data_IF_536441619329
#
_entry.id   IF_536441619329
#
_cell.length_a   1.000
_cell.length_b   1.000
_cell.length_c   1.000
_cell.angle_alpha   90.00
_cell.angle_beta   90.00
_cell.angle_gamma   90.00
#
_symmetry.space_group_name_H-M   'P 1'
#
loop_
_entity.id
_entity.type
_entity.pdbx_description
1 polymer ?
#
# COMPACT_ATOMS: atom_id res chain seq x y z
N UNK A 1 29.72 3.55 -7.68
CA UNK A 1 30.51 1.74 -7.50
C UNK A 1 29.25 1.37 -7.57
N UNK A 2 27.72 1.70 -7.25
CA UNK A 2 26.51 0.81 -6.91
C UNK A 2 26.55 -0.38 -5.00
N UNK A 3 27.42 0.09 -4.64
CA UNK A 3 27.32 -0.60 -3.15
C UNK A 3 26.31 0.31 -2.46
N UNK A 4 25.86 -0.53 -1.86
CA UNK A 4 25.09 0.28 -0.71
C UNK A 4 25.64 0.90 0.47
N UNK A 5 25.38 2.06 0.55
CA UNK A 5 25.97 2.74 1.91
C UNK A 5 24.82 2.84 3.21
N UNK A 6 23.85 3.62 2.94
CA UNK A 6 22.75 3.42 3.94
C UNK A 6 21.30 3.54 3.74
N UNK A 7 20.19 2.46 4.67
CA UNK A 7 18.73 3.53 4.19
C UNK A 7 18.23 5.05 5.02
N UNK A 8 17.88 5.14 4.12
CA UNK A 8 17.43 7.06 4.79
C UNK A 8 16.01 7.18 4.32
N UNK A 9 15.04 7.75 4.91
CA UNK A 9 13.86 8.07 4.57
C UNK A 9 13.64 9.27 4.84
N UNK A 10 12.68 9.84 4.13
CA UNK A 10 12.13 11.07 3.63
C UNK A 10 10.74 11.22 4.35
N UNK A 11 9.97 10.60 3.81
CA UNK A 11 8.47 10.16 4.60
C UNK A 11 8.52 9.14 5.46
N UNK A 12 9.04 8.05 5.85
CA UNK A 12 8.86 7.45 6.55
C UNK A 12 8.84 7.50 7.98
N UNK A 13 8.52 6.51 9.11
CA UNK A 13 8.56 6.81 10.73
C UNK A 13 9.51 7.07 11.07
N UNK A 14 11.03 6.15 10.63
CA UNK A 14 12.26 5.89 10.84
C UNK A 14 12.77 5.40 9.52
N UNK A 15 14.39 5.42 9.51
CA UNK A 15 15.13 5.13 8.59
C UNK A 15 14.84 3.26 7.99
N UNK A 16 14.82 2.93 9.32
CA UNK A 16 14.38 1.21 9.99
C UNK A 16 13.36 0.83 9.74
N UNK A 17 12.03 1.72 9.45
CA UNK A 17 10.87 1.34 9.45
C UNK A 17 10.27 1.37 8.23
N UNK A 18 8.96 0.78 7.44
CA UNK A 18 8.48 0.12 6.10
C UNK A 18 7.01 1.24 6.12
N UNK A 19 7.67 2.11 5.38
CA UNK A 19 6.35 3.20 4.84
C UNK A 19 5.34 2.14 4.19
N UNK A 20 3.91 2.01 4.77
CA UNK A 20 3.11 1.38 3.83
C UNK A 20 2.82 1.98 2.20
N UNK A 21 2.60 2.85 1.59
CA UNK A 21 2.61 3.85 0.84
C UNK A 21 3.95 3.62 -0.42
N UNK A 22 5.34 3.56 0.07
CA UNK A 22 6.45 2.63 -0.30
C UNK A 22 6.30 1.50 -0.97
N UNK A 23 6.03 0.67 0.29
CA UNK A 23 5.94 -0.76 0.09
C UNK A 23 4.74 -0.96 -1.33
N UNK A 24 3.34 -0.50 -0.85
CA UNK A 24 2.36 -0.78 -2.91
C UNK A 24 3.19 0.17 -3.73
N UNK A 25 3.97 0.97 -3.42
CA UNK A 25 4.91 1.36 -4.97
C UNK A 25 5.36 0.50 -5.07
N UNK A 26 6.56 -0.54 -4.61
CA UNK A 26 7.20 -1.58 -4.84
C UNK A 26 6.58 -2.48 -5.38
N UNK A 27 5.45 -2.82 -4.76
CA UNK A 27 4.43 -4.08 -5.41
C UNK A 27 4.26 -3.41 -6.97
N UNK A 28 3.26 -2.66 -6.65
CA UNK A 28 3.06 -2.09 -8.58
C UNK A 28 3.88 -1.76 -9.26
N UNK A 29 5.35 -1.45 -9.07
CA UNK A 29 6.28 -0.66 -9.96
C UNK A 29 6.45 -1.97 -10.76
N UNK A 30 7.51 -2.86 -9.37
CA UNK A 30 7.83 -4.18 -10.03
C UNK A 30 6.96 -4.95 -10.28
N UNK A 31 5.77 -5.25 -10.42
CA UNK A 31 4.96 -5.74 -11.14
C UNK A 31 4.51 -5.08 -12.68
N UNK A 32 4.53 -4.34 -12.50
CA UNK A 32 5.11 -3.02 -13.99
C UNK A 32 6.12 -3.48 -14.77
N UNK A 33 7.04 -3.42 -14.53
CA UNK A 33 8.69 -3.83 -14.84
C UNK A 33 8.85 -5.40 -15.49
N UNK A 34 7.91 -6.47 -14.53
CA UNK A 34 7.77 -7.61 -14.91
C UNK A 34 6.94 -7.85 -16.41
N UNK A 35 5.54 -7.26 -16.21
CA UNK A 35 4.56 -6.88 -17.59
C UNK A 35 5.61 -6.71 -18.80
N UNK A 36 5.91 -5.71 -18.60
CA UNK A 36 7.04 -5.16 -19.48
C UNK A 36 8.44 -5.68 -20.10
N UNK A 37 9.09 -6.34 -19.27
CA UNK A 37 10.38 -7.24 -19.58
C UNK A 37 9.96 -8.10 -19.56
N UNK A 38 9.38 -9.41 -18.68
CA UNK A 38 8.96 -10.48 -18.48
C UNK A 38 10.51 -11.00 -17.67
N UNK A 39 11.31 -10.22 -16.97
CA UNK A 39 12.21 -10.74 -16.48
C UNK A 39 11.42 -11.17 -14.90
N UNK A 40 11.97 -12.04 -14.89
CA UNK A 40 11.20 -13.24 -13.33
C UNK A 40 11.92 -12.55 -12.22
N UNK A 41 13.10 -11.71 -12.28
CA UNK A 41 13.71 -11.12 -11.38
C UNK A 41 13.03 -10.16 -10.39
N UNK A 42 12.16 -9.65 -11.54
CA UNK A 42 11.13 -8.58 -10.87
C UNK A 42 9.72 -9.00 -10.12
N UNK A 43 9.47 -10.16 -10.81
CA UNK A 43 8.12 -10.81 -10.31
C UNK A 43 8.27 -11.56 -9.35
N UNK A 44 9.80 -11.90 -8.69
CA UNK A 44 10.18 -12.69 -7.59
C UNK A 44 10.26 -11.50 -6.49
N UNK A 45 10.99 -10.41 -7.05
CA UNK A 45 10.83 -9.12 -5.74
C UNK A 45 9.32 -8.56 -6.07
N UNK A 46 8.39 -8.55 -6.67
CA UNK A 46 6.81 -8.05 -6.27
C UNK A 46 6.42 -9.25 -5.55
N UNK A 47 6.43 -10.40 -5.55
CA UNK A 47 5.75 -11.34 -4.53
C UNK A 47 6.18 -11.59 -3.27
N UNK A 48 7.69 -11.08 -2.93
CA UNK A 48 8.12 -10.68 -1.64
C UNK A 48 7.63 -9.39 -0.75
N UNK A 49 7.21 -8.45 -2.19
CA UNK A 49 6.98 -7.51 -1.37
C UNK A 49 5.43 -7.54 -0.90
N UNK A 50 4.43 -8.57 -1.60
CA UNK A 50 3.55 -8.28 -1.49
C UNK A 50 3.06 -9.52 -0.06
N UNK A 51 3.63 -10.56 0.11
CA UNK A 51 3.89 -11.63 1.00
C UNK A 51 4.20 -10.70 2.20
N UNK A 52 5.32 -9.74 2.17
CA UNK A 52 5.73 -8.64 3.15
C UNK A 52 4.55 -7.67 3.41
N UNK A 53 3.96 -6.91 2.74
CA UNK A 53 2.37 -6.70 3.30
C UNK A 53 1.70 -7.29 3.84
N UNK A 54 1.46 -8.59 2.80
CA UNK A 54 0.20 -9.14 3.91
C UNK A 54 0.27 -9.97 5.18
N UNK A 55 1.59 -10.15 5.10
CA UNK A 55 2.07 -11.25 6.50
C UNK A 55 2.37 -10.24 7.44
N UNK A 56 2.46 -8.76 7.33
CA UNK A 56 2.99 -7.86 8.72
C UNK A 56 1.93 -8.32 9.36
N UNK A 57 2.95 -8.27 10.78
CA UNK A 57 1.79 -8.28 12.25
C UNK A 57 1.09 -7.10 12.62
N UNK A 58 1.89 -6.39 12.22
CA UNK A 58 0.94 -4.51 12.31
C UNK A 58 0.03 -4.79 11.04
N UNK A 59 0.08 -5.27 10.41
CA UNK A 59 -1.40 -4.80 9.07
C UNK A 59 -2.79 -5.30 9.97
N UNK A 60 -3.41 -4.12 10.11
CA UNK A 60 -4.98 -4.06 10.44
C UNK A 60 -5.94 -5.17 9.92
N UNK A 61 -6.94 -5.84 10.28
CA UNK A 61 -7.80 -7.05 9.79
C UNK A 61 -8.61 -6.60 8.76
N UNK A 62 -9.00 -5.21 8.44
CA UNK A 62 -9.37 -4.56 7.71
C UNK A 62 -8.53 -4.55 6.40
N UNK A 63 -7.14 -4.97 6.34
CA UNK A 63 -6.50 -4.44 5.38
C UNK A 63 -5.89 -3.00 4.85
N UNK A 64 -6.33 -2.22 5.39
CA UNK A 64 -5.43 -1.12 4.79
C UNK A 64 -4.61 -0.90 6.25
N UNK A 65 -3.61 -0.28 5.99
CA UNK A 65 -2.37 -0.46 6.59
C UNK A 65 -2.61 0.88 7.46
N UNK A 66 -1.21 1.30 8.41
CA UNK A 66 -1.25 2.36 9.31
C UNK A 66 -0.30 2.94 7.93
N UNK A 67 0.02 4.52 8.49
CA UNK A 67 1.17 5.12 7.13
C UNK A 67 2.28 4.80 7.43
N UNK A 68 2.69 4.04 7.99
CA UNK A 68 3.97 3.30 8.40
C UNK A 68 3.73 2.13 8.96
N UNK A 69 4.29 0.71 8.51
CA UNK A 69 3.80 -0.37 9.23
C UNK A 69 4.60 -0.49 10.82
N UNK A 70 5.53 0.28 11.25
CA UNK A 70 6.65 -0.08 12.37
C UNK A 70 6.03 0.97 13.24
N UNK A 71 4.97 2.01 12.85
CA UNK A 71 4.23 2.58 14.05
C UNK A 71 2.79 1.90 15.05
N UNK A 72 3.18 2.10 16.42
CA UNK A 72 2.53 0.90 17.00
C UNK A 72 3.08 -0.23 17.13
N UNK A 73 3.86 -0.94 16.14
CA UNK A 73 4.32 -2.10 15.95
C UNK A 73 5.16 -2.65 17.70
N UNK A 74 4.74 -3.61 18.35
CA UNK A 74 5.31 -3.91 19.60
C UNK A 74 6.84 -4.28 19.46
N UNK A 75 7.73 -3.75 20.36
CA UNK A 75 9.15 -4.03 20.49
C UNK A 75 9.96 -3.46 19.22
N UNK A 76 9.22 -2.54 18.15
CA UNK A 76 10.11 -1.65 17.53
C UNK A 76 10.68 -0.38 18.23
N UNK A 77 11.83 -0.44 17.85
CA UNK A 77 12.70 0.66 18.36
C UNK A 77 13.05 2.18 17.69
N UNK A 78 12.55 2.47 16.97
CA UNK A 78 13.24 3.55 15.78
C UNK A 78 14.90 4.32 16.59
N UNK A 79 15.38 4.12 15.05
CA UNK A 79 17.14 4.43 15.37
C UNK A 79 17.41 5.86 15.78
N UNK A 80 18.46 6.00 16.29
CA UNK A 80 19.09 6.91 17.38
C UNK A 80 18.89 8.53 16.45
N UNK A 81 18.95 8.17 15.14
CA UNK A 81 18.89 9.38 14.19
C UNK A 81 17.45 9.82 14.37
N UNK A 82 16.47 8.94 14.30
CA UNK A 82 15.01 9.37 13.46
C UNK A 82 14.58 10.41 13.71
N UNK A 83 14.30 11.33 12.61
CA UNK A 83 13.92 12.75 13.00
C UNK A 83 11.88 12.22 13.25
N UNK A 84 11.20 11.04 12.99
CA UNK A 84 9.80 11.47 12.88
C UNK A 84 9.57 10.33 14.38
N UNK A 85 10.25 10.27 15.34
CA UNK A 85 9.79 10.00 16.67
C UNK A 85 8.47 10.07 17.16
N UNK A 86 8.98 11.56 16.83
CA UNK A 86 7.53 12.44 17.55
C UNK A 86 6.39 12.39 16.95
N UNK A 87 6.27 11.60 15.85
CA UNK A 87 4.90 11.54 14.92
C UNK A 87 4.23 10.31 15.45
N UNK A 88 4.15 9.88 16.54
CA UNK A 88 3.38 8.44 16.58
C UNK A 88 1.81 8.89 16.68
N UNK A 89 1.46 8.06 15.57
CA UNK A 89 -0.11 8.95 15.17
C UNK A 89 -0.33 8.10 14.53
N UNK A 90 -1.51 7.30 14.72
CA UNK A 90 -2.62 6.28 14.46
C UNK A 90 -3.41 6.74 12.63
N UNK A 91 -2.19 7.04 12.07
CA UNK A 91 -3.01 7.23 10.93
C UNK A 91 -3.11 6.39 9.94
N UNK A 92 -3.88 5.99 9.07
CA UNK A 92 -4.29 5.19 8.09
C UNK A 92 -3.67 5.30 6.66
N UNK A 93 -3.37 5.20 6.01
CA UNK A 93 -2.89 4.87 4.27
C UNK A 93 -4.00 4.33 3.30
N UNK A 94 -5.36 5.11 3.03
CA UNK A 94 -6.04 4.88 2.46
C UNK A 94 -5.21 4.75 0.62
N UNK A 95 -4.63 5.77 0.33
CA UNK A 95 -3.97 5.67 -0.75
C UNK A 95 -2.86 4.55 -1.23
N UNK A 96 -1.97 3.97 -0.08
CA UNK A 96 -0.96 3.17 0.19
C UNK A 96 -1.99 1.72 -0.27
N UNK A 97 -3.63 1.57 0.40
CA UNK A 97 -4.29 -0.08 -0.10
C UNK A 97 -4.93 0.56 -1.28
N UNK A 98 -4.94 1.04 -1.44
CA UNK A 98 -5.47 1.78 -3.18
C UNK A 98 -4.57 0.65 -3.96
N UNK A 99 -3.25 1.38 -4.05
CA UNK A 99 -2.04 1.15 -5.12
C UNK A 99 -1.76 -0.20 -4.95
N UNK A 100 -1.22 -0.97 -3.70
CA UNK A 100 -1.91 -1.98 -3.65
C UNK A 100 -2.75 -3.29 -4.02
N UNK A 101 -4.50 -2.43 -3.72
CA UNK A 101 -4.75 -3.52 -4.53
C UNK A 101 -5.21 -3.60 -5.63
N UNK A 102 -4.66 -3.06 -6.06
CA UNK A 102 -4.58 -2.96 -7.32
C UNK A 102 -3.19 -3.33 -8.37
N UNK A 103 -2.30 -3.15 -7.84
CA UNK A 103 -0.75 -4.27 -7.58
C UNK A 103 -1.47 -5.82 -7.65
N UNK A 104 -1.98 -5.75 -6.44
CA UNK A 104 -2.44 -7.41 -6.02
C UNK A 104 -3.02 -8.43 -7.41
N UNK A 105 -4.24 -7.68 -7.61
CA UNK A 105 -4.89 -8.02 -9.00
C UNK A 105 -4.29 -8.15 -9.99
N UNK A 106 -3.43 -7.32 -10.76
CA UNK A 106 -2.54 -7.75 -11.98
C UNK A 106 -1.16 -8.97 -11.31
N UNK A 107 -0.68 -8.36 -10.11
CA UNK A 107 0.47 -9.56 -9.36
C UNK A 107 -0.38 -11.22 -9.87
N UNK A 108 -1.58 -11.11 -9.06
CA UNK A 108 -2.29 -12.47 -9.19
C UNK A 108 -2.52 -13.09 -10.53
N UNK A 109 -2.14 -12.44 -12.12
CA UNK A 109 -2.21 -12.82 -13.10
C UNK A 109 -0.99 -13.48 -13.81
N UNK A 110 0.20 -13.52 -12.83
CA UNK A 110 1.48 -13.73 -13.06
C UNK A 110 1.66 -14.99 -11.94
N UNK A 111 0.71 -15.23 -11.53
CA UNK A 111 1.47 -16.27 -10.40
C UNK A 111 -0.18 -17.15 -10.46
N UNK A 112 0.10 -18.59 -9.31
CA UNK A 112 -0.63 -19.42 -9.85
C UNK A 112 -1.25 -19.97 -8.42
N UNK A 113 -1.73 -21.01 -8.16
CA UNK A 113 -2.83 -21.76 -7.11
C UNK A 113 -2.64 -20.64 -5.95
N UNK A 114 -2.23 -21.60 -4.47
CA UNK A 114 -2.46 -20.61 -3.80
C UNK A 114 -1.69 -19.03 -3.63
N UNK A 115 -0.98 -18.91 -4.21
CA UNK A 115 -0.40 -17.00 -4.09
C UNK A 115 -1.46 -16.35 -5.21
N UNK A 116 -1.85 -17.10 -6.06
CA UNK A 116 -3.34 -16.55 -6.93
C UNK A 116 -4.25 -16.11 -6.12
N UNK A 117 -4.57 -17.00 -5.13
CA UNK A 117 -5.73 -16.70 -4.16
C UNK A 117 -5.66 -15.90 -3.66
N UNK A 118 -4.40 -16.13 -2.78
CA UNK A 118 -4.12 -15.05 -1.50
C UNK A 118 -4.23 -13.64 -2.44
N UNK A 119 -3.25 -13.36 -3.29
CA UNK A 119 -3.22 -11.82 -3.22
C UNK A 119 -4.61 -11.66 -4.34
N UNK A 120 -5.71 -12.24 -4.38
CA UNK A 120 -7.12 -11.85 -5.43
C UNK A 120 -7.76 -11.73 -3.96
N UNK A 121 -7.86 -12.52 -3.32
CA UNK A 121 -8.50 -12.75 -1.52
C UNK A 121 -8.10 -11.23 -0.89
N UNK A 122 -6.71 -10.85 -0.78
CA UNK A 122 -6.47 -9.58 0.15
C UNK A 122 -7.25 -8.62 -0.94
N UNK A 123 -6.84 -8.41 -2.01
CA UNK A 123 -7.13 -6.94 -2.81
C UNK A 123 -8.45 -7.12 -3.01
N UNK A 124 -9.39 -7.96 -2.80
CA UNK A 124 -10.43 -8.11 -2.49
C UNK A 124 -11.08 -7.02 -1.09
N UNK A 125 -10.77 -7.87 -0.46
CA UNK A 125 -10.79 -7.23 1.05
C UNK A 125 -10.46 -6.09 1.56
N UNK A 126 -9.27 -5.48 1.00
CA UNK A 126 -8.73 -4.26 0.69
C UNK A 126 -10.10 -3.26 0.13
N UNK A 127 -10.44 -3.90 -0.92
CA UNK A 127 -10.92 -3.15 -2.24
C UNK A 127 -12.85 -2.84 -1.47
N UNK A 128 -13.07 -4.09 -0.39
CA UNK A 128 -14.93 -4.10 0.64
C UNK A 128 -14.29 -3.03 1.87
N UNK A 129 -12.98 -2.93 2.42
CA UNK A 129 -13.11 -2.07 3.12
C UNK A 129 -13.13 -0.19 2.83
N UNK A 130 -12.08 -0.46 1.42
CA UNK A 130 -12.06 1.04 1.10
C UNK A 130 -13.51 1.44 0.61
N UNK A 131 -14.55 0.71 0.02
CA UNK A 131 -15.83 1.06 -0.25
C UNK A 131 -16.66 1.31 0.92
N UNK A 132 -16.55 0.92 2.04
CA UNK A 132 -17.09 0.76 3.27
C UNK A 132 -17.30 2.62 3.63
N UNK A 133 -18.50 2.61 4.84
CA UNK A 133 -18.55 4.56 4.59
C UNK A 133 -17.46 4.65 5.93
N UNK A 134 -16.36 3.88 6.31
CA UNK A 134 -15.32 4.16 6.92
C UNK A 134 -14.20 5.09 5.82
N UNK A 135 -13.97 4.37 4.82
CA UNK A 135 -13.16 5.17 4.04
C UNK A 135 -13.82 6.00 2.46
N UNK A 136 -14.97 4.82 2.37
CA UNK A 136 -15.61 6.43 1.12
C UNK A 136 -16.09 6.83 1.74
N UNK A 137 -16.30 8.60 0.96
CA UNK A 137 -17.11 9.31 1.23
C UNK A 137 -18.70 9.22 0.94
N UNK A 138 -19.37 10.13 1.14
CA UNK A 138 -20.45 10.56 0.98
C UNK A 138 -20.64 11.49 -0.45
N UNK A 139 -21.49 11.28 -1.53
CA UNK A 139 -21.78 12.27 -2.55
C UNK A 139 -21.51 13.68 -2.53
N UNK A 140 -20.56 14.41 -2.97
CA UNK A 140 -20.57 15.76 -2.55
C UNK A 140 -20.05 16.31 -1.69
N UNK A 141 -19.47 15.16 -0.69
CA UNK A 141 -18.49 15.44 0.47
C UNK A 141 -17.21 14.91 -0.18
N UNK A 142 -16.20 15.70 0.91
CA UNK A 142 -15.12 15.52 1.17
C UNK A 142 -13.88 15.96 -0.40
N UNK A 143 -14.44 17.43 -0.26
CA UNK A 143 -14.06 17.83 -1.70
C UNK A 143 -13.94 17.16 -3.22
N UNK A 144 -15.27 16.53 -2.76
CA UNK A 144 -15.43 15.34 -4.31
C UNK A 144 -14.70 14.16 -4.36
N UNK A 145 -13.48 13.80 -3.66
CA UNK A 145 -12.64 13.24 -3.62
C UNK A 145 -13.65 11.50 -3.11
N UNK A 146 -13.08 9.99 -3.72
CA UNK A 146 -14.19 9.33 -3.15
C UNK A 146 -13.34 8.76 -2.07
N UNK A 147 -12.44 8.76 -1.31
CA UNK A 147 -11.71 8.22 -0.25
C UNK A 147 -11.71 9.62 0.36
N UNK A 148 -11.30 8.70 1.39
CA UNK A 148 -10.98 9.56 3.34
C UNK A 148 -9.99 8.79 3.43
N UNK A 149 -8.80 9.11 4.63
CA UNK A 149 -8.21 8.75 5.30
C UNK A 149 -6.80 8.33 4.62
N UNK A 150 -6.03 9.84 3.78
CA UNK A 150 -5.06 9.14 3.18
C UNK A 150 -3.43 9.73 3.78
N UNK A 151 -2.32 9.09 3.71
CA UNK A 151 -1.21 9.93 4.81
C UNK A 151 -0.53 10.22 3.57
N UNK A 152 -0.11 11.31 3.30
CA UNK A 152 0.96 12.05 2.51
C UNK A 152 2.55 11.89 3.01
N UNK A 153 2.87 13.09 3.81
CA UNK A 153 4.12 13.02 3.80
C UNK A 153 3.81 13.59 5.69
N UNK A 154 3.78 12.98 7.25
CA UNK A 154 3.79 13.30 8.20
C UNK A 154 4.79 13.93 8.44
N UNK A 155 6.14 13.41 8.10
CA UNK A 155 7.39 14.49 8.65
C UNK A 155 7.39 15.77 8.14
N UNK A 156 6.78 16.37 7.62
CA UNK A 156 6.56 17.20 6.13
C UNK A 156 5.74 18.06 6.92
N UNK A 157 4.75 17.27 7.54
CA UNK A 157 3.38 18.15 8.60
C UNK A 157 2.78 18.56 7.32
N UNK A 158 2.79 17.62 5.96
CA UNK A 158 1.61 18.01 4.88
C UNK A 158 0.63 16.56 4.50
N UNK A 159 -0.52 16.77 4.11
CA UNK A 159 -0.97 15.18 3.62
C UNK A 159 -1.45 14.19 4.85
N UNK A 160 -1.94 15.07 5.87
CA UNK A 160 -2.05 14.00 7.35
C UNK A 160 -3.93 14.14 7.44
N UNK A 161 -3.82 12.69 7.33
CA UNK A 161 -5.33 12.07 7.03
C UNK A 161 -6.35 12.71 6.26
N UNK A 162 -6.15 13.02 4.88
CA UNK A 162 -6.65 14.28 3.90
C UNK A 162 -7.05 13.13 2.95
N UNK A 163 -8.04 13.64 1.99
CA UNK A 163 -8.04 12.89 0.71
C UNK A 163 -6.95 13.02 -0.52
N UNK A 164 -7.09 12.15 -1.08
CA UNK A 164 -5.36 11.76 -2.32
C UNK A 164 -6.08 11.99 -3.35
N UNK A 165 -5.61 12.32 -4.33
CA UNK A 165 -6.20 11.85 -5.77
C UNK A 165 -5.65 11.05 -6.47
N UNK A 166 -4.69 10.20 -5.93
CA UNK A 166 -3.61 9.41 -6.54
C UNK A 166 -4.52 8.05 -5.91
N UNK A 167 -5.36 8.35 -4.84
CA UNK A 167 -6.12 7.35 -3.71
C UNK A 167 -7.14 6.84 -4.47
N UNK A 168 -7.80 7.49 -4.43
CA UNK A 168 -9.08 7.59 -5.72
C UNK A 168 -8.38 6.81 -7.19
N UNK A 169 -7.73 7.40 -7.98
CA UNK A 169 -6.69 6.51 -9.12
C UNK A 169 -6.89 5.31 -9.14
N UNK A 170 -6.02 4.85 -7.91
CA UNK A 170 -5.78 3.26 -7.83
C UNK A 170 -6.94 2.13 -7.46
N UNK A 171 -7.71 3.15 -6.76
CA UNK A 171 -8.67 2.83 -6.37
C UNK A 171 -9.76 2.18 -7.48
N UNK A 172 -10.20 3.26 -8.20
CA UNK A 172 -10.92 2.64 -9.25
C UNK A 172 -9.62 1.98 -10.55
N UNK A 173 -8.83 2.54 -10.91
CA UNK A 173 -7.92 1.17 -11.38
C UNK A 173 -8.11 -0.17 -11.05
N UNK A 174 -8.28 -0.31 -9.75
CA UNK A 174 -7.95 -1.86 -8.93
C UNK A 174 -9.90 -2.57 -8.61
N UNK A 175 -10.63 -1.24 -9.11
CA UNK A 175 -12.08 -1.50 -9.58
C UNK A 175 -12.30 -2.30 -10.85
N UNK A 176 -11.44 -1.49 -11.85
CA UNK A 176 -11.95 -1.70 -13.39
C UNK A 176 -11.24 -3.10 -13.56
N UNK A 177 -9.75 -3.52 -12.43
CA UNK A 177 -9.35 -4.58 -13.15
C UNK A 177 -9.48 -5.63 -12.77
N UNK A 178 -10.50 -5.81 -11.47
CA UNK A 178 -11.56 -6.95 -10.74
C UNK A 178 -12.64 -6.82 -11.58
N UNK A 179 -13.36 -5.74 -12.34
CA UNK A 179 -14.92 -5.98 -13.22
C UNK A 179 -14.19 -6.96 -14.26
N UNK A 180 -12.72 -6.62 -15.13
CA UNK A 180 -12.04 -7.39 -16.04
C UNK A 180 -11.79 -8.81 -15.83
N UNK A 181 -11.18 -9.16 -14.52
CA UNK A 181 -11.17 -10.70 -14.26
C UNK A 181 -12.45 -11.05 -14.10
N UNK A 182 -13.26 -10.83 -13.77
CA UNK A 182 -14.83 -11.72 -13.05
C UNK A 182 -15.62 -11.62 -14.61
N UNK A 183 -15.57 -10.75 -16.08
CA UNK A 183 -16.37 -10.74 -16.78
C UNK A 183 -15.37 -11.05 -18.00
N UNK A 184 -14.22 -11.76 -18.16
CA UNK A 184 -13.46 -12.11 -18.77
C UNK A 184 -13.32 -13.92 -18.31
N UNK A 185 -13.52 -14.44 -17.82
CA UNK A 185 -13.90 -15.65 -17.36
C UNK A 185 -15.01 -16.67 -18.35
#
# INVERSE_FOLDING_TARGET
>A
TGNFIKGETSQGYSNESTRSRGQGWGIYGFTLCYRETKDPRFLKTAQRMADYYINHPNLPSDKIPWWDFDTHRPGFIPGKFSKTNKYIQNYRDASAASVTASALLELSSYVKDDKKKIYTETALQILTSLSSPEYRAEEGKNGNFILKHSTGAIPHGSEVDVPLIYADYYFLEALLRYNRMINNK
#
